data_IF_215915314344
#
_entry.id   IF_215915314344
#
_cell.length_a   1.000
_cell.length_b   1.000
_cell.length_c   1.000
_cell.angle_alpha   90.00
_cell.angle_beta   90.00
_cell.angle_gamma   90.00
#
_symmetry.space_group_name_H-M   'P 1'
#
loop_
_entity.id
_entity.type
_entity.pdbx_description
1 polymer ?
#
# COMPACT_ATOMS: atom_id res chain seq x y z
N UNK A 1 7.68 22.97 0.05
CA UNK A 1 9.09 21.94 -0.22
C UNK A 1 9.52 21.56 -1.32
N UNK A 2 10.50 21.26 -2.26
CA UNK A 2 11.01 20.31 -3.65
C UNK A 2 10.23 18.97 -3.28
N UNK A 3 9.91 18.50 -4.99
CA UNK A 3 9.11 17.27 -5.01
C UNK A 3 10.54 16.12 -4.41
N UNK A 4 10.51 15.16 -4.01
CA UNK A 4 10.91 14.16 -3.48
C UNK A 4 11.75 13.69 -4.25
N UNK A 5 13.02 13.66 -4.24
CA UNK A 5 14.29 13.07 -5.25
C UNK A 5 15.01 11.66 -4.28
N UNK A 6 15.13 10.91 -4.90
CA UNK A 6 16.35 9.75 -4.53
C UNK A 6 17.58 9.82 -5.79
N UNK A 7 18.55 10.62 -4.72
CA UNK A 7 19.77 10.08 -5.13
C UNK A 7 20.61 8.60 -5.16
N UNK A 8 20.39 7.92 -6.07
CA UNK A 8 20.83 6.57 -5.80
C UNK A 8 22.27 6.52 -5.44
N UNK A 9 23.12 7.21 -6.11
CA UNK A 9 25.04 6.99 -5.72
C UNK A 9 25.21 7.32 -4.30
N UNK A 10 24.43 8.44 -3.90
CA UNK A 10 24.98 8.95 -2.34
C UNK A 10 23.62 7.53 -1.18
N UNK A 11 22.38 7.26 -2.01
CA UNK A 11 22.26 6.02 -1.23
C UNK A 11 22.74 5.24 -1.15
N UNK A 12 23.30 4.14 -2.44
CA UNK A 12 24.15 3.28 -2.27
C UNK A 12 25.37 3.45 -1.28
N UNK A 13 25.96 4.57 -1.52
CA UNK A 13 27.02 5.22 -0.36
C UNK A 13 26.30 4.54 1.20
N UNK A 14 25.86 5.10 1.32
CA UNK A 14 25.13 5.52 2.78
C UNK A 14 24.92 3.80 3.35
N UNK A 15 24.79 3.36 2.39
CA UNK A 15 24.24 1.42 2.71
C UNK A 15 25.20 0.80 2.85
N UNK A 16 26.37 0.67 1.90
CA UNK A 16 27.89 0.65 2.36
C UNK A 16 28.41 0.60 3.70
N UNK A 17 28.20 2.07 3.75
CA UNK A 17 28.52 2.73 5.20
C UNK A 17 27.80 2.17 6.60
N UNK A 18 26.53 2.04 5.97
CA UNK A 18 25.37 1.34 7.17
C UNK A 18 25.75 0.13 7.42
N UNK A 19 26.34 -1.03 6.20
CA UNK A 19 26.27 -2.45 6.37
C UNK A 19 27.70 -2.46 6.98
N UNK A 20 29.26 -1.60 6.86
CA UNK A 20 30.03 -1.65 7.60
C UNK A 20 30.12 -1.08 9.05
N UNK A 21 29.51 -0.44 9.82
CA UNK A 21 28.96 -0.24 10.65
C UNK A 21 27.97 -1.12 11.76
N UNK A 22 27.35 -1.85 11.23
CA UNK A 22 26.37 -2.83 11.59
C UNK A 22 27.05 -4.10 12.43
N UNK A 23 27.00 -3.66 13.88
CA UNK A 23 27.15 -4.26 14.78
C UNK A 23 26.16 -4.34 15.67
N UNK A 24 26.41 -5.92 16.76
CA UNK A 24 24.85 -5.91 17.14
C UNK A 24 24.79 -4.83 17.99
N UNK A 25 26.39 -4.30 18.73
CA UNK A 25 26.02 -3.67 19.62
C UNK A 25 25.41 -2.22 19.11
N UNK A 26 25.92 -1.91 18.31
CA UNK A 26 25.42 -0.48 17.61
C UNK A 26 23.80 -0.89 16.82
N UNK A 27 23.49 -1.39 16.69
CA UNK A 27 21.97 -2.31 16.44
C UNK A 27 21.12 -1.63 17.54
N UNK A 28 21.79 -3.05 18.84
CA UNK A 28 20.96 -2.79 19.99
C UNK A 28 20.89 -0.88 20.83
N UNK A 29 22.14 -0.17 20.61
CA UNK A 29 21.40 1.32 20.90
C UNK A 29 20.65 1.81 20.04
N UNK A 30 20.36 1.72 18.35
CA UNK A 30 19.37 2.27 17.73
C UNK A 30 18.37 1.93 18.37
N UNK A 31 17.87 0.63 18.96
CA UNK A 31 16.62 0.05 19.33
C UNK A 31 16.24 0.49 20.61
N UNK A 32 17.18 1.08 21.52
CA UNK A 32 17.16 1.68 22.83
C UNK A 32 16.40 3.00 22.78
N UNK A 33 16.93 4.15 21.56
CA UNK A 33 16.36 5.42 21.06
C UNK A 33 14.72 4.94 20.30
N UNK A 34 14.75 3.75 19.32
CA UNK A 34 13.68 3.57 18.44
C UNK A 34 12.38 2.92 19.46
N UNK A 35 12.94 2.98 20.74
CA UNK A 35 11.42 2.07 21.99
C UNK A 35 10.95 3.85 22.66
N UNK A 36 11.85 4.89 22.95
CA UNK A 36 11.04 5.63 23.14
C UNK A 36 10.34 6.32 22.00
N UNK A 37 9.81 5.99 21.00
CA UNK A 37 8.85 6.68 19.83
C UNK A 37 9.71 7.30 19.32
N UNK A 38 10.55 7.96 19.43
CA UNK A 38 11.61 8.72 18.44
C UNK A 38 11.51 8.73 16.43
N UNK A 39 11.61 7.23 16.69
CA UNK A 39 11.90 6.49 15.32
C UNK A 39 13.40 6.51 14.70
N UNK A 40 14.04 6.17 13.67
CA UNK A 40 15.33 5.94 13.22
C UNK A 40 15.56 6.59 12.27
N UNK A 41 16.66 6.64 11.61
CA UNK A 41 17.23 7.14 10.53
C UNK A 41 16.90 6.22 9.67
N UNK A 42 16.71 6.36 8.39
CA UNK A 42 16.51 5.50 7.55
C UNK A 42 18.26 4.25 7.00
N UNK A 43 19.32 4.61 7.53
CA UNK A 43 20.46 4.21 7.52
C UNK A 43 21.06 3.31 8.77
N UNK A 44 20.35 4.29 9.61
CA UNK A 44 20.00 3.20 11.21
C UNK A 44 19.15 2.29 10.94
N UNK A 45 17.99 1.96 10.09
CA UNK A 45 17.34 1.04 9.89
C UNK A 45 18.11 0.17 9.17
N UNK A 46 18.64 0.29 7.77
CA UNK A 46 20.09 -0.39 7.05
C UNK A 46 20.89 -0.75 7.89
N UNK A 47 21.94 -0.63 8.46
CA UNK A 47 22.38 -0.97 10.03
C UNK A 47 21.80 -1.94 10.90
N UNK A 48 21.08 -1.76 11.21
CA UNK A 48 20.02 -2.80 12.05
C UNK A 48 19.34 -4.01 11.17
N UNK A 49 19.46 -3.90 10.36
CA UNK A 49 19.41 -4.84 9.26
C UNK A 49 20.38 -5.81 8.90
N UNK A 50 21.40 -4.96 8.87
CA UNK A 50 22.81 -5.57 8.26
C UNK A 50 23.46 -6.53 9.34
N UNK A 51 22.86 -6.25 10.65
CA UNK A 51 23.21 -6.41 11.98
C UNK A 51 22.95 -8.06 12.42
N UNK A 52 23.32 -9.27 12.90
CA UNK A 52 23.41 -10.14 13.65
C UNK A 52 21.91 -9.99 14.54
N UNK A 53 21.55 -9.43 14.64
CA UNK A 53 20.54 -9.19 15.70
C UNK A 53 19.25 -10.25 15.38
N UNK A 54 18.96 -11.11 15.95
CA UNK A 54 17.99 -11.84 15.78
C UNK A 54 16.41 -11.41 15.15
N UNK A 55 15.99 -11.63 14.00
CA UNK A 55 14.62 -10.67 13.86
C UNK A 55 13.53 -10.79 14.69
N UNK A 56 13.18 -11.80 15.69
CA UNK A 56 12.67 -12.10 16.90
C UNK A 56 12.53 -10.51 17.83
N UNK A 57 14.35 -10.35 17.92
CA UNK A 57 14.70 -9.51 19.03
C UNK A 57 14.24 -8.04 18.58
N UNK A 58 14.49 -7.79 16.91
CA UNK A 58 13.43 -6.94 16.31
C UNK A 58 12.43 -6.67 16.51
N UNK A 59 11.48 -7.74 16.24
CA UNK A 59 9.97 -8.14 16.13
C UNK A 59 9.29 -7.68 17.50
N UNK A 60 10.26 -8.24 18.67
CA UNK A 60 9.78 -7.69 20.60
C UNK A 60 10.03 -6.58 20.45
N UNK A 61 10.98 -5.29 20.03
CA UNK A 61 10.94 -4.21 20.26
C UNK A 61 10.14 -3.41 19.63
N UNK A 62 9.55 -3.71 18.21
CA UNK A 62 8.27 -3.32 17.56
C UNK A 62 6.99 -3.28 18.65
N UNK A 63 7.01 -4.57 19.00
CA UNK A 63 5.79 -5.15 20.05
C UNK A 63 5.48 -4.27 21.12
N UNK A 64 6.94 -3.85 21.85
CA UNK A 64 6.81 -3.24 23.22
C UNK A 64 6.67 -1.69 22.65
N UNK A 65 7.04 -1.10 21.41
CA UNK A 65 6.49 0.12 20.86
C UNK A 65 4.91 0.42 20.75
N UNK A 66 4.33 -0.90 19.83
CA UNK A 66 3.23 -0.19 19.88
C UNK A 66 2.02 -0.89 21.17
N UNK A 67 2.67 -1.32 21.77
CA UNK A 67 1.58 -1.87 23.13
C UNK A 67 1.88 -0.39 24.18
N UNK A 68 2.37 0.45 24.03
CA UNK A 68 2.32 2.05 24.69
C UNK A 68 1.05 2.89 23.76
N UNK A 69 0.55 2.56 22.82
CA UNK A 69 -0.58 3.06 22.20
C UNK A 69 -2.03 2.46 22.43
N UNK A 70 -2.89 2.56 22.43
CA UNK A 70 -4.02 2.58 22.12
C UNK A 70 -4.47 1.22 21.41
N UNK A 71 -4.83 -0.18 21.62
CA UNK A 71 -5.38 -0.98 20.52
C UNK A 71 -5.86 -0.54 19.34
N UNK A 72 -5.53 0.29 18.43
CA UNK A 72 -6.46 0.44 17.33
C UNK A 72 -5.79 0.08 15.40
N UNK A 73 -6.60 -1.09 15.26
CA UNK A 73 -6.60 -1.25 14.01
C UNK A 73 -7.45 -0.46 13.50
N UNK A 74 -6.93 -0.17 11.60
CA UNK A 74 -7.55 0.07 10.63
C UNK A 74 -7.85 -1.04 9.16
N UNK A 75 -8.76 -0.41 8.66
CA UNK A 75 -9.03 -1.81 7.71
C UNK A 75 -9.49 -1.36 6.70
N UNK A 76 -9.52 -1.74 5.16
CA UNK A 76 -10.20 -1.49 4.34
C UNK A 76 -10.62 -2.32 3.31
N UNK A 77 -11.45 -1.98 2.33
CA UNK A 77 -11.67 -3.41 1.42
C UNK A 77 -11.04 -3.01 0.03
N UNK A 78 -10.22 -3.84 -1.06
CA UNK A 78 -10.13 -3.16 -2.38
C UNK A 78 -11.51 -3.49 -3.33
N UNK A 79 -11.91 -2.56 -3.86
CA UNK A 79 -12.55 -2.55 -4.80
C UNK A 79 -12.19 -2.45 -5.98
N UNK A 80 -11.77 -3.41 -6.69
CA UNK A 80 -11.48 -3.19 -8.33
C UNK A 80 -12.44 -3.23 -9.37
N UNK A 81 -12.81 -1.82 -9.40
CA UNK A 81 -13.77 -1.25 -10.39
C UNK A 81 -13.17 -2.03 -12.06
N UNK A 82 -12.27 -1.81 -12.37
CA UNK A 82 -11.66 -2.68 -13.46
C UNK A 82 -10.29 -3.09 -13.80
N UNK A 83 -9.96 -4.34 -14.57
CA UNK A 83 -8.79 -5.26 -14.19
C UNK A 83 -8.58 -4.71 -15.81
N UNK A 84 -8.91 -3.88 -16.66
CA UNK A 84 -7.94 -3.28 -17.77
C UNK A 84 -7.03 -2.36 -17.60
N UNK A 85 -5.97 -2.37 -18.16
CA UNK A 85 -4.60 -1.54 -18.33
C UNK A 85 -3.80 -1.40 -18.97
N UNK A 86 -3.37 -0.30 -19.60
CA UNK A 86 -2.67 -0.15 -20.68
C UNK A 86 -0.96 -0.14 -20.79
N UNK A 87 -0.56 -0.29 -18.88
CA UNK A 87 0.71 -0.90 -18.68
C UNK A 87 0.99 -2.20 -18.86
N UNK A 88 2.67 -2.02 -18.96
CA UNK A 88 2.77 -3.82 -19.12
C UNK A 88 3.94 -4.06 -18.42
N UNK A 89 3.44 -3.84 -16.78
CA UNK A 89 4.10 -4.42 -15.72
C UNK A 89 4.38 -6.33 -15.53
N UNK A 90 5.25 -6.09 -15.48
CA UNK A 90 5.72 -7.85 -15.98
C UNK A 90 5.68 -8.80 -14.55
N UNK A 91 5.38 -7.83 -13.77
CA UNK A 91 4.57 -8.93 -12.35
C UNK A 91 3.26 -8.55 -11.92
N UNK A 92 2.72 -7.51 -12.84
CA UNK A 92 1.20 -7.65 -12.81
C UNK A 92 0.53 -8.09 -13.71
N UNK A 93 -0.65 -9.05 -12.72
CA UNK A 93 -1.82 -9.88 -14.01
C UNK A 93 -2.56 -9.03 -14.78
N UNK A 94 -2.48 -8.09 -14.41
CA UNK A 94 -3.22 -6.87 -15.00
C UNK A 94 -2.54 -5.91 -16.15
N UNK A 95 -1.75 -6.72 -17.01
CA UNK A 95 -0.69 -5.96 -17.82
C UNK A 95 -1.20 -6.13 -18.82
N UNK A 96 -1.31 -5.14 -19.81
CA UNK A 96 -1.85 -5.38 -21.27
C UNK A 96 -1.96 -6.22 -22.20
N UNK A 97 -0.72 -7.06 -22.17
CA UNK A 97 0.05 -7.98 -22.87
C UNK A 97 -0.54 -9.45 -22.36
N UNK A 98 -0.90 -9.61 -21.02
CA UNK A 98 -1.54 -10.41 -20.48
C UNK A 98 -3.05 -10.98 -20.84
N UNK A 99 -3.17 -12.53 -21.80
CA UNK A 99 -4.19 -12.91 -22.30
C UNK A 99 -4.62 -14.10 -21.42
N UNK A 100 -4.27 -14.37 -20.46
CA UNK A 100 -4.70 -15.34 -19.64
C UNK A 100 -5.37 -13.89 -18.65
N UNK A 101 -5.53 -13.10 -18.72
CA UNK A 101 -6.08 -12.77 -17.74
C UNK A 101 -7.95 -12.60 -18.35
N UNK A 102 -9.04 -12.65 -17.96
CA UNK A 102 -10.38 -12.41 -18.17
C UNK A 102 -10.28 -10.60 -17.52
N UNK A 103 -10.93 -10.01 -19.08
CA UNK A 103 -11.13 -8.80 -18.80
C UNK A 103 -12.48 -7.65 -18.73
N UNK A 104 -12.46 -7.46 -16.92
CA UNK A 104 -14.03 -6.96 -16.94
C UNK A 104 -14.03 -5.52 -15.94
N UNK A 105 -14.78 -4.79 -16.48
CA UNK A 105 -14.99 -3.54 -16.23
C UNK A 105 -16.38 -3.07 -16.01
N UNK A 106 -17.07 -2.82 -14.45
CA UNK A 106 -18.17 -2.76 -13.56
C UNK A 106 -18.60 -1.62 -14.19
N UNK A 107 -20.12 -1.10 -14.24
CA UNK A 107 -20.86 -0.05 -14.75
C UNK A 107 -20.73 0.70 -13.21
N UNK A 108 -21.25 1.91 -13.29
CA UNK A 108 -21.40 2.28 -11.89
C UNK A 108 -22.49 1.59 -10.99
N UNK A 109 -23.68 0.97 -11.55
CA UNK A 109 -24.98 0.77 -10.60
C UNK A 109 -23.74 -0.54 -10.38
N UNK A 110 -23.42 -1.14 -11.01
CA UNK A 110 -22.41 -2.24 -10.28
C UNK A 110 -21.81 -2.39 -8.96
N UNK A 111 -20.53 -1.14 -9.26
CA UNK A 111 -20.02 -0.02 -8.30
C UNK A 111 -20.31 0.01 -7.18
N UNK A 112 -22.26 0.64 -7.00
CA UNK A 112 -22.74 1.15 -6.14
C UNK A 112 -23.73 -0.66 -5.02
N UNK A 113 -23.84 -1.67 -6.05
CA UNK A 113 -24.52 -2.81 -5.48
C UNK A 113 -23.37 -3.00 -4.26
N UNK A 114 -21.63 -3.11 -5.21
CA UNK A 114 -20.41 -3.87 -4.17
C UNK A 114 -20.40 -2.81 -2.94
N UNK A 115 -20.43 -1.24 -3.13
CA UNK A 115 -20.49 -1.01 -1.91
C UNK A 115 -21.38 -0.70 -0.68
N UNK A 116 -22.86 -1.15 -1.70
CA UNK A 116 -23.78 -1.66 -0.84
C UNK A 116 -23.70 -3.33 0.34
N UNK A 117 -23.37 -3.88 -0.56
CA UNK A 117 -22.93 -5.20 0.15
C UNK A 117 -21.67 -4.96 1.13
N UNK A 118 -20.71 -4.14 1.20
CA UNK A 118 -19.38 -4.14 1.71
C UNK A 118 -20.26 -2.84 2.99
N UNK A 119 -20.59 -2.19 2.95
CA UNK A 119 -21.63 -1.66 4.14
C UNK A 119 -22.29 -2.05 4.71
N UNK A 120 -23.73 -2.85 3.99
CA UNK A 120 -24.34 -4.03 5.11
C UNK A 120 -23.43 -5.27 5.71
N UNK A 121 -22.09 -5.25 4.89
CA UNK A 121 -21.28 -6.27 6.55
C UNK A 121 -20.42 -5.55 7.09
N UNK A 122 -20.78 -4.43 7.42
CA UNK A 122 -19.90 -3.07 8.43
C UNK A 122 -18.62 -2.72 7.83
N UNK A 123 -17.90 -3.39 6.76
CA UNK A 123 -17.00 -1.94 6.08
C UNK A 123 -17.35 -0.79 6.02
N UNK A 124 -16.53 0.46 6.03
CA UNK A 124 -16.98 1.76 5.74
C UNK A 124 -15.77 2.45 5.20
N UNK A 125 -14.43 1.41 5.10
CA UNK A 125 -13.46 2.17 4.33
C UNK A 125 -13.25 1.33 2.64
N UNK A 126 -13.05 1.95 1.88
CA UNK A 126 -12.81 1.24 0.26
C UNK A 126 -11.47 1.87 -0.30
N UNK A 127 -10.65 0.90 -0.71
CA UNK A 127 -9.72 0.82 -2.02
C UNK A 127 -10.14 0.79 -3.31
N UNK A 128 -10.73 2.46 -4.43
CA UNK A 128 -11.04 2.40 -5.29
C UNK A 128 -9.81 1.74 -6.55
N UNK A 129 -9.79 0.88 -7.14
CA UNK A 129 -8.65 0.60 -8.01
C UNK A 129 -9.14 0.22 -9.49
N UNK A 130 -7.98 1.08 -9.66
CA UNK A 130 -8.23 0.71 -11.88
C UNK A 130 -6.59 0.42 -12.59
N UNK A 131 -6.38 0.15 -13.46
CA UNK A 131 -5.62 0.04 -14.16
C UNK A 131 -4.59 1.34 -14.16
N UNK A 132 -3.51 1.46 -14.96
CA UNK A 132 -2.84 2.99 -15.23
C UNK A 132 -3.55 2.66 -16.79
N UNK A 133 -3.38 3.86 -17.20
CA UNK A 133 -3.78 4.24 -18.63
C UNK A 133 -2.99 5.22 -19.70
N UNK A 134 -2.89 4.94 -20.93
CA UNK A 134 -2.49 5.80 -21.96
C UNK A 134 -3.39 7.22 -21.99
N UNK A 135 -2.62 8.19 -22.66
CA UNK A 135 -3.08 9.56 -22.83
C UNK A 135 -4.93 9.35 -23.76
N UNK A 136 -5.01 8.44 -24.46
CA UNK A 136 -6.48 8.19 -24.99
C UNK A 136 -7.57 7.89 -24.21
N UNK A 137 -6.82 7.02 -23.25
CA UNK A 137 -8.23 6.21 -22.42
C UNK A 137 -7.89 7.01 -20.61
N UNK A 138 -6.89 7.74 -20.62
CA UNK A 138 -7.02 8.90 -19.62
C UNK A 138 -8.29 9.69 -18.91
N UNK A 139 -8.81 10.53 -20.05
CA UNK A 139 -10.08 11.49 -19.66
C UNK A 139 -11.31 10.18 -19.00
N UNK A 140 -11.22 9.22 -19.86
CA UNK A 140 -12.49 7.94 -19.34
C UNK A 140 -12.14 7.27 -18.83
N UNK A 141 -10.60 7.36 -17.95
CA UNK A 141 -10.56 6.89 -16.81
C UNK A 141 -10.60 7.57 -15.49
N UNK A 142 -10.26 8.83 -15.52
CA UNK A 142 -10.35 9.95 -13.98
C UNK A 142 -11.63 10.43 -14.07
N UNK A 143 -12.67 10.10 -15.39
CA UNK A 143 -14.65 10.76 -14.85
C UNK A 143 -15.18 9.36 -14.14
N UNK A 144 -14.14 8.15 -14.73
CA UNK A 144 -15.00 7.12 -14.62
C UNK A 144 -15.13 6.89 -12.46
N UNK A 145 -13.75 7.04 -12.20
CA UNK A 145 -12.86 7.36 -10.75
C UNK A 145 -13.42 8.09 -9.71
N UNK A 146 -13.94 9.50 -10.69
CA UNK A 146 -14.47 10.29 -9.74
C UNK A 146 -15.68 10.44 -9.75
N UNK A 147 -16.44 9.29 -11.00
CA UNK A 147 -18.30 9.26 -10.57
C UNK A 147 -18.21 7.97 -9.17
N UNK A 148 -17.15 6.68 -9.37
CA UNK A 148 -17.05 6.05 -8.72
C UNK A 148 -17.11 6.36 -6.73
N UNK A 149 -15.61 7.59 -7.11
CA UNK A 149 -15.58 8.36 -5.58
C UNK A 149 -17.15 8.98 -5.03
N UNK A 150 -17.79 9.70 -5.79
CA UNK A 150 -18.85 10.70 -5.35
C UNK A 150 -20.29 9.42 -4.94
N UNK A 151 -20.29 8.26 -5.97
CA UNK A 151 -20.83 7.30 -5.66
C UNK A 151 -20.86 6.73 -3.31
N UNK A 152 -19.32 6.41 -3.90
CA UNK A 152 -18.96 6.33 -2.29
C UNK A 152 -18.99 7.62 -1.35
N UNK A 153 -18.64 8.27 -1.57
CA UNK A 153 -18.59 9.44 -0.79
C UNK A 153 -20.33 9.71 0.05
N UNK A 154 -20.95 9.72 -1.27
CA UNK A 154 -22.94 9.95 -1.13
C UNK A 154 -23.24 8.49 -0.54
N UNK A 155 -22.77 7.27 -0.01
CA UNK A 155 -22.53 5.95 0.66
C UNK A 155 -22.70 6.34 2.03
N UNK A 156 -21.86 7.32 2.49
CA UNK A 156 -21.08 7.53 3.69
C UNK A 156 -19.83 7.14 4.11
N UNK A 157 -18.88 6.29 3.01
CA UNK A 157 -17.81 5.98 3.68
C UNK A 157 -16.83 7.36 4.34
N UNK A 158 -16.49 6.63 5.12
CA UNK A 158 -15.42 8.06 5.93
C UNK A 158 -14.14 7.88 5.65
N UNK A 159 -13.50 6.82 4.41
CA UNK A 159 -12.02 6.70 4.35
C UNK A 159 -12.25 6.16 2.92
N UNK A 160 -11.95 6.82 1.89
CA UNK A 160 -11.24 6.25 0.20
C UNK A 160 -9.88 6.02 -0.16
N UNK A 161 -9.73 4.88 -0.76
CA UNK A 161 -8.43 5.37 -0.86
C UNK A 161 -8.26 5.04 -2.43
N UNK A 162 -7.68 5.99 -3.08
CA UNK A 162 -7.57 5.94 -4.90
C UNK A 162 -6.31 5.40 -5.13
N UNK A 163 -6.79 4.50 -6.20
CA UNK A 163 -5.57 3.35 -6.59
C UNK A 163 -5.69 3.74 -8.14
N UNK A 164 -5.03 4.64 -9.08
CA UNK A 164 -5.13 4.76 -10.29
C UNK A 164 -4.45 5.37 -11.23
N UNK A 165 -2.86 4.56 -10.64
CA UNK A 165 -1.64 5.10 -11.47
C UNK A 165 -1.20 6.32 -10.93
N UNK A 166 -0.34 7.22 -11.71
CA UNK A 166 0.50 8.41 -11.68
C UNK A 166 -0.45 9.68 -12.44
N UNK A 167 -0.98 10.74 -11.64
CA UNK A 167 -1.89 11.47 -11.95
C UNK A 167 -0.81 12.93 -11.90
N UNK A 168 -1.14 13.69 -13.23
CA UNK A 168 -0.74 15.13 -13.48
C UNK A 168 -1.33 16.13 -12.71
N UNK A 169 -1.03 17.21 -12.22
CA UNK A 169 -1.06 18.45 -11.84
C UNK A 169 -3.00 19.01 -12.22
N UNK A 170 -2.76 19.07 -13.91
CA UNK A 170 -4.61 19.17 -14.20
C UNK A 170 -5.09 18.15 -14.02
N UNK A 171 -4.95 17.02 -13.99
CA UNK A 171 -5.24 15.48 -13.84
C UNK A 171 -6.11 15.44 -12.57
N UNK A 172 -5.68 15.87 -11.35
CA UNK A 172 -6.35 15.98 -10.06
C UNK A 172 -7.71 16.86 -10.01
N UNK A 173 -7.69 17.99 -11.01
CA UNK A 173 -9.06 18.90 -10.91
C UNK A 173 -9.73 18.08 -11.34
N UNK A 174 -9.83 16.77 -12.48
CA UNK A 174 -11.19 16.14 -13.11
C UNK A 174 -11.09 14.87 -12.33
N UNK A 175 -10.15 14.01 -11.33
CA UNK A 175 -10.54 13.54 -10.29
C UNK A 175 -11.28 13.90 -9.42
N UNK A 176 -10.99 15.36 -8.47
CA UNK A 176 -11.29 15.35 -7.71
C UNK A 176 -12.50 16.53 -7.70
N UNK A 177 -13.28 16.87 -9.45
CA UNK A 177 -13.97 17.66 -9.41
C UNK A 177 -15.68 17.17 -8.76
N UNK A 178 -15.78 18.14 -7.80
CA UNK A 178 -16.82 18.16 -6.75
C UNK A 178 -16.90 17.15 -5.62
N UNK A 179 -15.49 16.96 -5.39
CA UNK A 179 -14.99 16.51 -3.49
C UNK A 179 -15.67 17.99 -2.96
N UNK A 180 -15.79 17.00 -1.95
CA UNK A 180 -16.19 18.40 -0.86
C UNK A 180 -14.38 18.72 -0.02
N UNK A 181 -14.01 19.91 0.26
CA UNK A 181 -13.00 20.29 0.67
C UNK A 181 -13.30 21.45 2.18
N UNK A 182 -12.27 21.00 2.99
CA UNK A 182 -12.60 22.08 4.16
C UNK A 182 -12.21 23.34 3.99
N UNK A 183 -12.06 24.20 5.08
CA UNK A 183 -11.61 25.60 5.06
C UNK A 183 -10.20 25.51 4.40
N UNK A 184 -9.74 25.21 5.62
CA UNK A 184 -7.86 24.66 4.26
C UNK A 184 -7.71 24.86 2.94
N UNK A 185 -8.67 23.60 2.37
CA UNK A 185 -8.54 23.51 1.12
C UNK A 185 -8.22 22.25 0.53
N UNK A 186 -8.51 21.13 1.71
CA UNK A 186 -8.06 19.98 1.96
C UNK A 186 -9.20 19.36 1.87
N UNK A 187 -9.04 17.89 1.10
CA UNK A 187 -10.11 17.04 0.85
C UNK A 187 -10.99 16.35 1.98
N UNK A 188 -12.48 16.25 2.05
CA UNK A 188 -13.09 15.08 2.80
C UNK A 188 -14.30 14.92 2.19
N UNK A 189 -14.34 13.58 2.78
CA UNK A 189 -14.06 12.77 3.77
C UNK A 189 -12.46 12.39 3.56
N UNK A 190 -11.90 11.72 4.23
CA UNK A 190 -10.51 10.91 4.27
C UNK A 190 -10.43 10.71 2.89
N UNK A 191 -9.35 11.40 2.22
CA UNK A 191 -9.22 10.50 1.10
C UNK A 191 -7.49 10.02 1.07
N UNK A 192 -7.16 8.62 0.67
CA UNK A 192 -5.80 8.51 0.54
C UNK A 192 -5.13 8.56 -0.76
N UNK A 193 -4.10 8.97 -1.55
CA UNK A 193 -3.43 8.95 -3.01
C UNK A 193 -2.61 7.23 -2.55
N UNK A 194 -3.19 6.21 -2.98
CA UNK A 194 -2.29 5.35 -3.20
C UNK A 194 -1.55 4.49 -3.96
N UNK A 195 -0.21 4.72 -3.92
CA UNK A 195 0.57 4.99 -5.45
C UNK A 195 1.64 4.28 -4.79
N UNK A 196 2.05 2.65 -5.42
CA UNK A 196 2.92 1.89 -5.23
C UNK A 196 4.35 2.17 -5.91
N UNK A 197 5.81 2.58 -5.61
CA UNK A 197 6.56 2.93 -5.94
C UNK A 197 7.02 1.94 -6.94
N UNK A 198 6.60 0.55 -6.62
CA UNK A 198 7.10 -1.14 -6.61
C UNK A 198 8.74 -1.63 -6.26
N UNK A 199 9.14 -0.46 -6.78
CA UNK A 199 10.99 -0.24 -6.42
C UNK A 199 11.07 0.89 -6.21
N UNK A 200 12.30 1.38 -5.71
CA UNK A 200 12.98 2.32 -6.17
C UNK A 200 14.09 2.00 -6.54
N UNK A 201 15.21 1.09 -6.89
CA UNK A 201 15.75 0.44 -7.89
C UNK A 201 15.82 0.63 -9.13
N UNK A 202 16.10 1.87 -9.98
CA UNK A 202 15.95 2.51 -11.58
C UNK A 202 16.18 0.70 -12.18
N UNK A 203 17.06 0.42 -12.10
CA UNK A 203 17.57 -1.19 -13.50
C UNK A 203 16.44 -1.80 -13.21
N UNK A 204 15.59 -2.50 -11.93
CA UNK A 204 14.74 -3.00 -11.70
C UNK A 204 13.15 -2.96 -11.84
N UNK A 205 13.20 -1.37 -11.76
CA UNK A 205 12.06 -0.39 -12.05
C UNK A 205 11.60 -0.40 -13.92
N UNK A 206 12.97 -0.39 -14.58
CA UNK A 206 12.73 -0.14 -16.23
C UNK A 206 12.87 -2.00 -16.34
N UNK A 207 13.41 -2.86 -15.57
CA UNK A 207 13.63 -4.26 -16.18
C UNK A 207 11.74 -4.50 -15.99
N UNK A 208 11.02 -4.16 -14.81
CA UNK A 208 9.82 -4.81 -14.72
C UNK A 208 8.44 -3.90 -15.27
N UNK A 209 8.38 -2.56 -15.41
CA UNK A 209 7.89 -1.07 -16.06
C UNK A 209 7.83 -1.23 -17.38
N UNK A 210 9.40 -1.42 -17.95
CA UNK A 210 9.78 -1.28 -19.25
C UNK A 210 10.26 0.51 -19.33
N UNK A 211 10.65 0.58 -20.65
CA UNK A 211 11.44 1.85 -20.77
C UNK A 211 10.49 2.29 -22.22
N UNK A 212 9.81 1.96 -22.85
CA UNK A 212 8.58 2.19 -23.73
C UNK A 212 7.80 3.93 -23.22
N UNK A 213 8.11 5.06 -23.54
CA UNK A 213 7.49 6.23 -23.39
C UNK A 213 5.32 5.96 -23.57
N UNK A 214 5.50 5.65 -24.08
CA UNK A 214 3.94 4.84 -24.58
C UNK A 214 3.22 4.07 -23.49
N UNK A 215 4.11 3.17 -22.21
CA UNK A 215 3.31 2.50 -21.36
C UNK A 215 3.32 3.92 -20.25
N UNK A 216 2.42 3.66 -19.93
CA UNK A 216 2.25 4.70 -18.52
C UNK A 216 2.95 4.68 -17.71
N UNK A 217 3.76 3.32 -17.26
CA UNK A 217 4.15 3.04 -15.84
C UNK A 217 6.10 3.02 -16.15
N UNK A 218 6.34 3.35 -17.25
CA UNK A 218 7.40 3.46 -17.88
C UNK A 218 8.38 4.83 -17.13
N UNK A 219 7.50 6.03 -16.80
CA UNK A 219 8.46 7.27 -16.21
C UNK A 219 8.41 6.98 -14.44
N UNK A 220 9.75 7.01 -14.37
CA UNK A 220 9.98 6.41 -12.86
C UNK A 220 9.60 7.97 -11.88
N UNK A 221 9.97 9.01 -12.86
CA UNK A 221 9.97 10.27 -11.83
C UNK A 221 8.21 10.72 -11.66
N UNK A 222 7.80 10.14 -12.69
CA UNK A 222 6.67 10.80 -12.53
C UNK A 222 5.34 10.20 -11.71
N UNK A 223 6.11 8.82 -11.55
CA UNK A 223 5.64 7.81 -10.35
C UNK A 223 6.19 8.42 -8.91
N UNK A 224 7.48 8.56 -8.80
CA UNK A 224 7.82 8.64 -7.52
C UNK A 224 7.19 10.32 -7.22
N UNK A 225 7.18 10.89 -7.94
CA UNK A 225 6.62 12.73 -7.56
C UNK A 225 5.03 12.71 -7.38
N UNK A 226 4.63 11.48 -7.39
CA UNK A 226 3.13 11.42 -7.34
C UNK A 226 2.43 12.05 -6.10
N UNK A 227 2.99 11.39 -5.00
CA UNK A 227 2.77 12.12 -3.70
C UNK A 227 2.60 13.79 -3.01
N UNK A 228 3.54 14.14 -4.43
CA UNK A 228 3.73 15.82 -4.06
C UNK A 228 2.66 16.92 -4.83
N UNK A 229 2.17 15.92 -6.40
CA UNK A 229 1.05 16.58 -6.73
C UNK A 229 -0.27 16.29 -6.40
N UNK A 230 -0.30 15.47 -5.68
CA UNK A 230 -1.11 14.86 -4.66
C UNK A 230 -1.42 15.69 -3.42
N UNK A 231 -0.20 16.29 -2.66
CA UNK A 231 -0.35 17.12 -1.86
C UNK A 231 -1.18 18.54 -2.42
N UNK A 232 -0.02 18.77 -3.14
CA UNK A 232 -0.47 20.44 -4.12
C UNK A 232 -2.32 20.25 -4.36
N UNK A 233 -2.31 19.20 -4.57
CA UNK A 233 -4.44 18.87 -5.25
C UNK A 233 -5.04 19.22 -4.26
N UNK A 234 -4.49 19.05 -2.63
CA UNK A 234 -5.20 19.36 -1.19
C UNK A 234 -5.54 17.89 -0.54
N UNK A 235 -4.83 17.07 -1.21
CA UNK A 235 -4.76 15.52 -0.44
C UNK A 235 -3.56 15.30 0.66
N UNK A 236 -4.28 14.65 2.13
CA UNK A 236 -4.03 15.19 2.71
C UNK A 236 -3.13 13.85 3.17
N UNK A 237 -3.52 12.55 3.09
CA UNK A 237 -2.85 10.84 3.36
C UNK A 237 -2.45 10.26 2.09
N UNK A 238 -1.26 9.95 2.42
CA UNK A 238 -0.39 9.10 1.15
C UNK A 238 -0.51 7.63 1.63
N UNK A 239 -0.19 7.12 0.70
CA UNK A 239 0.04 5.48 0.22
C UNK A 239 1.04 5.23 -0.41
N UNK A 240 2.58 5.28 0.07
CA UNK A 240 3.55 4.96 -0.36
C UNK A 240 3.64 3.00 -0.23
N UNK A 241 4.32 2.42 -1.12
CA UNK A 241 4.67 1.31 -1.09
C UNK A 241 5.67 0.51 -2.40
N UNK A 242 6.06 -0.57 -1.61
CA UNK A 242 6.95 -0.75 -2.45
C UNK A 242 6.59 -2.85 -2.59
N UNK A 243 7.04 -3.53 -3.65
CA UNK A 243 6.16 -4.87 -4.09
C UNK A 243 7.74 -5.81 -3.40
N UNK A 244 7.79 -6.43 -2.61
CA UNK A 244 8.21 -6.83 -1.50
C UNK A 244 8.81 -8.60 -2.54
N UNK A 245 9.92 -8.15 -2.86
CA UNK A 245 10.51 -9.50 -3.42
C UNK A 245 10.84 -9.24 -5.09
N UNK A 246 10.49 -7.79 -5.41
CA UNK A 246 10.69 -7.48 -6.71
C UNK A 246 12.11 -6.80 -6.91
N UNK A 247 12.65 -6.21 -5.82
CA UNK A 247 13.89 -6.50 -6.04
C UNK A 247 14.72 -7.24 -4.85
N UNK A 248 15.96 -7.87 -4.81
CA UNK A 248 16.06 -8.56 -3.99
C UNK A 248 17.04 -8.05 -3.17
N UNK A 249 17.53 -6.34 -3.11
CA UNK A 249 18.27 -5.26 -1.92
C UNK A 249 17.02 -5.41 -1.35
N UNK A 250 16.34 -5.72 -0.21
CA UNK A 250 15.45 -5.13 0.72
C UNK A 250 15.78 -4.16 1.30
N UNK A 251 17.05 -4.11 2.23
CA UNK A 251 17.61 -2.99 2.78
C UNK A 251 17.45 -1.74 1.81
N UNK A 252 17.87 -1.51 0.03
CA UNK A 252 17.33 -0.47 -0.50
C UNK A 252 16.38 -0.25 -0.19
N UNK A 253 14.88 -1.06 -0.85
CA UNK A 253 13.97 -0.76 -1.01
C UNK A 253 13.23 0.22 0.51
N UNK A 254 13.92 -0.96 1.56
CA UNK A 254 13.32 -0.13 2.71
C UNK A 254 13.82 1.18 3.40
N UNK A 255 14.91 1.34 3.45
CA UNK A 255 15.33 2.72 3.47
C UNK A 255 15.09 3.95 2.33
N UNK A 256 14.95 3.27 1.20
CA UNK A 256 14.41 4.35 -0.28
C UNK A 256 12.80 4.75 0.42
N UNK A 257 11.63 3.56 1.03
CA UNK A 257 10.39 3.98 1.07
C UNK A 257 10.75 4.88 2.78
N UNK A 258 11.78 4.73 3.52
CA UNK A 258 11.55 5.41 4.82
C UNK A 258 12.18 6.58 4.75
N UNK A 259 13.00 7.16 3.71
CA UNK A 259 13.39 7.95 3.35
C UNK A 259 11.96 9.26 2.81
N UNK A 260 11.25 8.82 1.65
CA UNK A 260 10.12 9.16 1.01
C UNK A 260 9.10 9.19 2.36
N UNK A 261 8.91 8.60 2.77
CA UNK A 261 8.15 8.57 4.03
C UNK A 261 8.39 9.91 5.08
N UNK A 262 9.47 10.07 5.30
CA UNK A 262 9.95 10.69 6.09
C UNK A 262 9.39 12.46 5.15
N UNK A 263 10.01 12.05 3.75
CA UNK A 263 9.32 13.35 3.13
C UNK A 263 7.89 13.81 3.37
N UNK A 264 7.32 12.84 2.75
CA UNK A 264 5.95 13.03 2.60
C UNK A 264 5.05 13.39 4.34
N UNK A 265 5.63 12.91 5.60
CA UNK A 265 5.49 13.36 7.13
C UNK A 265 6.30 14.84 6.96
N UNK A 266 6.86 15.02 6.36
CA UNK A 266 7.57 16.34 7.01
C UNK A 266 6.62 17.70 5.71
N UNK A 267 5.94 17.08 4.67
CA UNK A 267 4.33 17.88 4.34
C UNK A 267 3.53 18.17 4.83
N UNK A 268 3.50 17.11 6.23
CA UNK A 268 2.23 17.19 6.64
C UNK A 268 1.31 16.29 6.27
N UNK A 269 2.25 15.41 5.67
CA UNK A 269 0.88 13.98 5.38
C UNK A 269 1.03 12.96 6.56
N UNK A 270 -0.35 12.34 6.42
CA UNK A 270 -0.61 11.06 6.92
C UNK A 270 -0.24 9.82 6.09
N UNK A 271 0.89 9.19 6.85
CA UNK A 271 1.27 7.71 5.60
C UNK A 271 0.94 6.70 6.44
N UNK A 272 0.42 6.13 5.37
CA UNK A 272 0.63 4.72 5.11
C UNK A 272 1.37 3.54 4.55
N UNK A 273 1.75 2.68 5.27
CA UNK A 273 2.91 1.94 4.43
C UNK A 273 2.53 0.73 3.56
N UNK A 274 2.32 0.66 2.55
CA UNK A 274 2.10 -0.89 1.99
C UNK A 274 3.35 -1.40 1.55
N UNK A 275 3.94 -2.71 2.64
CA UNK A 275 4.76 -3.58 1.73
C UNK A 275 4.50 -4.85 1.51
N UNK A 276 3.24 -5.22 0.15
CA UNK A 276 3.14 -6.61 0.05
C UNK A 276 4.12 -7.09 -0.63
N UNK A 277 4.29 -8.85 -0.46
CA UNK A 277 4.77 -9.53 -1.07
C UNK A 277 4.80 -9.91 -2.31
N UNK A 278 5.20 -10.15 -3.12
CA UNK A 278 5.17 -10.61 -4.88
C UNK A 278 4.55 -11.45 -4.30
N UNK A 279 3.70 -11.78 -5.25
CA UNK A 279 2.47 -13.17 -5.59
C UNK A 279 2.37 -13.86 -6.85
N UNK A 280 2.15 -15.17 -7.14
CA UNK A 280 1.83 -15.32 -8.08
C UNK A 280 0.60 -14.84 -9.40
N UNK A 281 0.80 -14.43 -10.50
CA UNK A 281 -0.34 -14.40 -11.57
C UNK A 281 -0.97 -14.57 -12.74
N UNK A 282 -1.83 -14.87 -13.01
CA UNK A 282 -2.47 -15.60 -14.06
C UNK A 282 -1.42 -15.00 -15.57
N UNK A 283 -1.26 -16.53 -16.08
CA UNK A 283 0.34 -16.57 -16.99
C UNK A 283 1.10 -15.85 -16.72
N UNK A 284 1.65 -15.77 -15.53
CA UNK A 284 2.77 -15.87 -15.08
C UNK A 284 3.98 -17.00 -14.39
N UNK A 285 5.04 -16.46 -14.54
CA UNK A 285 5.88 -17.97 -13.48
C UNK A 285 5.64 -17.21 -12.06
N UNK A 286 5.74 -17.95 -11.02
CA UNK A 286 6.74 -17.78 -9.45
C UNK A 286 7.53 -17.50 -9.88
N UNK A 287 8.03 -15.94 -9.17
CA UNK A 287 9.07 -15.45 -9.32
C UNK A 287 9.86 -15.92 -8.05
N UNK A 288 10.71 -15.82 -7.36
CA UNK A 288 11.49 -16.26 -6.16
C UNK A 288 10.71 -15.23 -4.83
N UNK A 289 10.54 -16.10 -3.70
CA UNK A 289 9.89 -15.25 -2.67
C UNK A 289 10.53 -14.66 -1.73
N UNK A 290 10.78 -13.63 -0.95
CA UNK A 290 11.09 -13.58 0.12
C UNK A 290 10.74 -14.17 1.63
N UNK A 291 11.86 -14.55 1.99
CA UNK A 291 11.22 -15.22 3.63
C UNK A 291 10.18 -15.03 4.43
N UNK A 292 9.70 -15.54 5.25
CA UNK A 292 9.03 -14.86 6.16
C UNK A 292 9.86 -14.63 7.41
N UNK A 293 10.99 -14.95 7.40
CA UNK A 293 11.55 -14.18 8.40
C UNK A 293 12.23 -12.86 7.55
N UNK A 294 12.78 -12.59 6.58
CA UNK A 294 12.87 -11.50 6.23
C UNK A 294 12.17 -10.20 6.09
N UNK A 295 10.44 -11.22 5.78
CA UNK A 295 9.46 -10.04 5.61
C UNK A 295 9.42 -9.77 6.98
N UNK A 296 9.37 -10.58 8.05
CA UNK A 296 8.42 -9.65 9.44
C UNK A 296 9.83 -9.06 10.74
N UNK A 297 11.34 -9.20 9.45
CA UNK A 297 12.38 -8.46 10.18
C UNK A 297 12.15 -6.89 9.38
N UNK A 298 11.56 -6.59 8.00
CA UNK A 298 11.54 -5.55 6.90
C UNK A 298 9.92 -4.92 7.80
N UNK A 299 9.12 -5.66 8.08
CA UNK A 299 8.23 -5.09 8.64
C UNK A 299 8.35 -4.50 10.47
N UNK A 300 9.22 -5.35 11.09
CA UNK A 300 9.88 -4.81 12.18
C UNK A 300 10.32 -3.64 12.76
N UNK A 301 11.54 -3.62 11.36
CA UNK A 301 12.21 -2.51 11.17
C UNK A 301 11.70 -0.81 10.61
N UNK A 302 10.75 -1.26 9.88
CA UNK A 302 9.88 -0.12 9.34
C UNK A 302 9.48 0.33 10.49
N UNK A 303 8.39 -0.69 11.55
CA UNK A 303 7.74 0.27 12.42
C UNK A 303 8.18 0.43 13.83
N UNK A 304 9.24 0.48 14.09
CA UNK A 304 10.60 1.26 14.76
C UNK A 304 10.98 2.05 13.96
N UNK A 305 11.45 2.50 12.55
CA UNK A 305 11.73 3.31 12.44
C UNK A 305 11.07 4.62 11.72
N UNK A 306 9.62 4.37 11.76
CA UNK A 306 8.57 4.94 11.30
C UNK A 306 7.35 4.77 12.37
N UNK A 307 7.65 5.25 13.36
CA UNK A 307 6.36 4.91 14.32
C UNK A 307 5.00 5.67 14.19
N UNK A 308 5.15 6.83 13.65
CA UNK A 308 3.85 7.94 13.12
C UNK A 308 3.05 7.26 11.93
N UNK A 309 3.78 6.26 11.13
CA UNK A 309 3.14 5.91 9.98
C UNK A 309 2.64 4.28 10.29
N UNK A 310 1.50 4.62 9.49
CA UNK A 310 0.64 2.59 9.12
C UNK A 310 0.61 1.99 8.66
N UNK A 311 1.79 1.23 8.82
CA UNK A 311 2.20 -0.34 8.33
C UNK A 311 1.08 -0.98 8.08
N UNK A 312 -0.08 -1.26 6.20
CA UNK A 312 -0.52 -2.29 6.34
C UNK A 312 -0.01 -3.68 5.49
N UNK A 313 -0.88 -4.25 6.27
CA UNK A 313 -0.76 -5.57 5.83
C UNK A 313 -2.14 -6.27 5.23
N UNK A 314 -1.94 -7.16 4.13
CA UNK A 314 -2.88 -7.78 3.05
C UNK A 314 -3.05 -9.13 3.42
N UNK A 315 -4.24 -9.45 3.10
CA UNK A 315 -4.60 -11.32 2.52
C UNK A 315 -3.53 -11.89 1.60
N UNK A 316 -2.85 -10.80 1.06
CA UNK A 316 -1.93 -11.85 0.15
C UNK A 316 -0.59 -12.59 1.17
N UNK A 317 -0.65 -12.29 2.54
CA UNK A 317 0.03 -12.94 3.68
C UNK A 317 -1.33 -14.15 4.24
N UNK A 318 -0.52 -15.28 4.82
CA UNK A 318 -1.66 -16.28 4.89
C UNK A 318 -1.74 -16.08 6.73
N UNK A 319 -2.29 -16.57 6.95
CA UNK A 319 -3.17 -16.72 8.36
C UNK A 319 -1.89 -16.29 9.73
N UNK A 320 -1.18 -17.21 9.53
CA UNK A 320 -0.32 -17.44 10.35
C UNK A 320 0.97 -15.75 10.64
N UNK A 321 1.01 -15.62 9.34
CA UNK A 321 2.09 -13.87 8.91
C UNK A 321 0.90 -12.81 9.59
N UNK A 322 -0.07 -12.80 8.95
CA UNK A 322 -1.49 -11.92 9.72
C UNK A 322 -1.07 -11.81 11.27
N UNK A 323 -1.30 -12.68 11.71
CA UNK A 323 -1.63 -12.76 13.32
C UNK A 323 -0.18 -12.45 13.94
N UNK A 324 0.64 -13.17 13.40
CA UNK A 324 2.70 -12.41 13.89
C UNK A 324 2.47 -11.28 13.70
N UNK A 325 2.47 -10.41 12.57
CA UNK A 325 2.50 -8.95 12.14
C UNK A 325 1.22 -8.01 12.80
N UNK A 326 0.12 -8.44 13.18
CA UNK A 326 -1.07 -7.83 13.65
C UNK A 326 -0.26 -7.04 14.81
N UNK A 327 0.61 -7.22 15.98
CA UNK A 327 0.56 -6.76 17.33
C UNK A 327 1.97 -5.59 16.76
N UNK A 328 2.13 -5.31 15.66
CA UNK A 328 3.05 -4.32 14.91
C UNK A 328 2.76 -3.36 14.02
N UNK A 329 1.97 -3.66 13.07
CA UNK A 329 0.99 -2.83 12.10
C UNK A 329 -0.39 -2.11 12.63
N UNK A 330 -0.41 -1.33 11.81
CA UNK A 330 -1.92 -0.42 11.85
C UNK A 330 -3.18 -1.10 11.09
N UNK A 331 -2.93 -1.45 9.83
CA UNK A 331 -4.04 -1.88 9.06
C UNK A 331 -3.89 -3.05 8.58
N UNK A 332 -4.87 -3.82 8.52
CA UNK A 332 -5.24 -4.66 7.82
C UNK A 332 -6.26 -4.72 6.73
N UNK A 333 -5.79 -5.32 5.40
CA UNK A 333 -6.58 -4.67 4.55
C UNK A 333 -7.11 -5.80 3.85
N UNK A 334 -8.36 -6.75 4.01
CA UNK A 334 -8.89 -7.81 3.66
C UNK A 334 -10.04 -7.69 2.44
N UNK A 335 -9.86 -8.78 1.72
CA UNK A 335 -10.70 -8.49 0.54
C UNK A 335 -10.06 -9.14 -0.77
N UNK A 336 -10.86 -8.96 -1.80
CA UNK A 336 -10.49 -9.81 -3.06
C UNK A 336 -9.54 -8.54 -4.08
N UNK A 337 -8.75 -9.42 -5.37
CA UNK A 337 -8.08 -8.75 -6.07
C UNK A 337 -8.71 -8.73 -7.66
N UNK A 338 -9.84 -9.40 -7.52
CA UNK A 338 -10.99 -9.60 -8.59
C UNK A 338 -11.89 -8.62 -8.83
N UNK A 339 -12.37 -8.39 -10.26
CA UNK A 339 -13.78 -7.05 -10.60
C UNK A 339 -14.71 -7.62 -9.66
N UNK A 340 -15.65 -6.56 -8.53
CA UNK A 340 -16.88 -6.52 -8.05
C UNK A 340 -17.26 -8.02 -7.69
N UNK A 341 -16.16 -8.39 -6.72
CA UNK A 341 -16.49 -9.78 -6.48
C UNK A 341 -17.56 -9.91 -5.28
N UNK A 342 -17.49 -8.84 -4.62
CA UNK A 342 -18.24 -9.07 -2.79
C UNK A 342 -19.76 -9.01 -3.08
N UNK A 343 -20.58 -10.54 -2.42
CA UNK A 343 -21.81 -10.86 -2.37
C UNK A 343 -22.05 -11.14 -1.13
N UNK A 344 -23.51 -11.18 -0.21
CA UNK A 344 -24.19 -11.20 0.79
C UNK A 344 -23.17 -11.99 1.77
N UNK A 345 -22.99 -13.30 1.14
CA UNK A 345 -22.04 -14.16 1.72
C UNK A 345 -20.59 -14.47 1.36
N UNK A 346 -20.21 -13.78 0.52
CA UNK A 346 -18.61 -13.56 0.25
C UNK A 346 -18.08 -13.46 -0.76
N UNK A 347 -16.78 -13.62 -1.11
CA UNK A 347 -16.51 -13.00 -2.60
C UNK A 347 -15.50 -14.23 -3.08
N UNK A 348 -15.25 -14.02 -4.85
CA UNK A 348 -14.58 -14.93 -5.14
C UNK A 348 -13.54 -14.22 -6.10
N UNK A 349 -12.34 -15.04 -5.55
CA UNK A 349 -10.96 -14.33 -5.97
C UNK A 349 -10.21 -15.52 -7.31
N UNK A 350 -11.03 -15.76 -8.23
CA UNK A 350 -10.37 -16.51 -9.77
C UNK A 350 -9.04 -15.55 -10.12
N UNK A 351 -7.80 -16.36 -9.99
CA UNK A 351 -6.54 -15.99 -10.42
C UNK A 351 -7.06 -15.24 -11.91
N UNK A 352 -7.43 -15.92 -12.62
CA UNK A 352 -7.46 -15.72 -14.15
C UNK A 352 -8.52 -14.10 -14.27
N UNK A 353 -8.95 -13.51 -13.19
CA UNK A 353 -9.54 -12.20 -13.36
C UNK A 353 -9.12 -11.43 -11.76
N UNK A 354 -8.14 -11.69 -11.41
CA UNK A 354 -7.30 -10.92 -10.13
C UNK A 354 -5.99 -10.64 -10.52
N UNK A 355 -5.50 -9.46 -10.12
CA UNK A 355 -4.49 -9.06 -10.22
C UNK A 355 -3.13 -10.15 -9.73
N UNK A 356 -3.37 -10.44 -9.27
CA UNK A 356 -2.35 -11.11 -8.25
C UNK A 356 -3.32 -12.12 -7.49
N UNK A 357 -2.48 -13.32 -6.96
CA UNK A 357 -2.87 -14.63 -5.79
C UNK A 357 -3.41 -13.47 -4.39
N UNK A 358 -4.31 -14.16 -4.09
CA UNK A 358 -4.58 -13.48 -2.49
C UNK A 358 -4.29 -14.63 -1.79
N UNK A 359 -4.00 -14.95 -0.95
CA UNK A 359 -3.50 -16.58 0.05
C UNK A 359 -4.72 -16.96 0.97
N UNK A 360 -4.94 -15.49 1.62
CA UNK A 360 -6.30 -15.96 2.50
C UNK A 360 -7.70 -15.19 1.78
N UNK A 361 -8.48 -16.11 1.89
CA UNK A 361 -9.96 -15.89 0.84
C UNK A 361 -10.81 -16.00 1.89
N UNK A 362 -11.07 -16.11 3.12
CA UNK A 362 -11.77 -16.09 3.83
C UNK A 362 -12.58 -14.72 3.62
N UNK A 363 -14.09 -15.20 4.05
CA UNK A 363 -14.86 -13.90 4.45
C UNK A 363 -14.08 -12.46 5.03
N UNK A 364 -13.95 -11.20 4.90
CA UNK A 364 -13.32 -10.39 5.72
C UNK A 364 -13.81 -9.79 7.42
N UNK A 365 -14.88 -10.47 7.25
CA UNK A 365 -15.39 -10.29 8.64
C UNK A 365 -14.62 -11.12 9.70
N UNK A 366 -14.60 -12.45 9.41
CA UNK A 366 -13.67 -13.60 9.86
C UNK A 366 -12.48 -13.17 10.09
N UNK A 367 -11.25 -12.53 9.09
CA UNK A 367 -10.54 -12.27 9.32
C UNK A 367 -10.46 -10.90 10.27
N UNK A 368 -10.87 -10.34 10.04
CA UNK A 368 -11.14 -8.96 11.15
C UNK A 368 -11.53 -9.25 12.21
N UNK A 369 -12.68 -10.50 12.59
CA UNK A 369 -12.80 -10.53 14.14
C UNK A 369 -11.46 -11.20 14.98
N UNK A 370 -10.83 -12.08 14.02
CA UNK A 370 -9.88 -12.75 14.53
C UNK A 370 -8.92 -11.97 15.13
N UNK A 371 -8.27 -10.74 14.86
CA UNK A 371 -8.00 -9.71 15.52
C UNK A 371 -8.37 -8.27 16.54
N UNK A 372 -9.97 -8.78 16.70
CA UNK A 372 -10.41 -8.12 17.93
C UNK A 372 -10.06 -8.99 19.08
N UNK A 373 -9.38 -8.36 19.86
CA UNK A 373 -9.22 -8.39 20.97
C UNK A 373 -10.29 -8.04 21.90
N UNK A 374 -10.42 -8.16 23.87
CA UNK A 374 -11.47 -7.85 24.21
C UNK A 374 -10.82 -5.86 24.54
N UNK A 375 -12.03 -5.12 24.33
CA UNK A 375 -11.63 -3.86 24.22
C UNK A 375 -11.00 -3.13 23.09
N UNK A 376 -10.30 -4.07 22.14
CA UNK A 376 -9.81 -3.58 20.75
C UNK A 376 -10.83 -2.48 19.63
N UNK A 377 -10.30 -1.81 19.08
CA UNK A 377 -11.71 -1.36 17.68
C UNK A 377 -10.66 -1.30 16.32
N UNK A 378 -11.48 -1.94 15.57
CA UNK A 378 -11.22 -1.78 14.35
C UNK A 378 -11.57 -0.20 13.60
N UNK A 379 -10.95 0.38 13.35
CA UNK A 379 -11.90 1.92 12.45
C UNK A 379 -11.93 1.46 10.93
N UNK A 380 -12.88 2.01 10.77
CA UNK A 380 -14.13 1.23 9.38
C UNK A 380 -14.27 -0.22 9.13
N UNK A 381 -14.54 -1.10 10.58
CA UNK A 381 -15.35 -1.89 10.72
C UNK A 381 -16.21 -1.75 11.72
N UNK A 382 -17.53 -2.22 11.87
CA UNK A 382 -18.05 -2.36 12.18
C UNK A 382 -19.21 -3.53 12.13
N UNK A 383 -19.09 -4.50 12.45
CA UNK A 383 -19.78 -5.95 12.51
C UNK A 383 -21.37 -5.97 12.73
N UNK A 384 -22.09 -6.83 11.74
CA UNK A 384 -22.82 -6.64 11.52
C UNK A 384 -23.95 -7.26 12.68
N UNK A 385 -24.90 -6.78 13.79
CA UNK A 385 -25.79 -6.92 14.54
C UNK A 385 -25.79 -8.36 14.55
N UNK A 386 -25.59 -9.27 15.78
CA UNK A 386 -26.03 -10.99 15.36
C UNK A 386 -27.28 -11.47 15.40
#
# INVERSE_FOLDING_TARGET
MPDFQLDASAHEKQLRRARQRATTCAAQQALAVARDGVGLDPYELAMAWFSELETETLYDAARALHAQRPARLETFSPLYMTNTCDAECRMCGMRRGNTALRRETADIADIEEQLRVLSRRGMHAVALLTGEYRADNRPWALRYVNRALRVTQAMGFGHVLINVGSIDAVEFDALLAGVARRADGSVQPKLTMCTFQETYARPTYAKFMGTDPENPRADFERRLTNFDRAYRAGMRVANPGILVGLNADLAYEMTALALHSQHLLALGMEVYLSVPRLRQIAGGRSQGGVSDADFIRLVALLSLGLPTCKIVVTTRENTAIQHKLAPIVSVISAGSAAVTPYTATGARFPLETSQFEVIDQRPFEDILREHLAPGAVIENFQPPAA
#
